data_IF_382617226163
#
_entry.id   IF_382617226163
#
_cell.length_a   1.000
_cell.length_b   1.000
_cell.length_c   1.000
_cell.angle_alpha   90.00
_cell.angle_beta   90.00
_cell.angle_gamma   90.00
#
_symmetry.space_group_name_H-M   'P 1'
#
loop_
_entity.id
_entity.type
_entity.pdbx_description
1 polymer ?
#
# COMPACT_ATOMS: atom_id res chain seq x y z
N UNK A 1 3.51 -20.17 1.33
CA UNK A 1 3.89 -19.16 0.29
C UNK A 1 3.28 -18.37 -0.36
N UNK A 2 3.45 -17.73 -0.19
CA UNK A 2 3.12 -15.82 -1.46
C UNK A 2 4.34 -15.18 -0.44
N UNK A 3 5.49 -15.01 0.23
CA UNK A 3 6.12 -14.20 0.29
C UNK A 3 7.31 -13.92 -0.94
N UNK A 4 7.18 -14.19 -2.05
CA UNK A 4 8.32 -14.11 -2.70
C UNK A 4 7.81 -13.44 -4.59
N UNK A 5 6.43 -13.39 -4.70
CA UNK A 5 5.83 -13.83 -5.78
C UNK A 5 6.16 -12.05 -5.98
N UNK A 6 6.11 -11.37 -5.65
CA UNK A 6 6.38 -9.66 -5.90
C UNK A 6 7.69 -9.38 -6.67
N UNK A 7 8.98 -9.43 -5.51
CA UNK A 7 10.07 -9.46 -5.81
C UNK A 7 10.93 -10.28 -7.26
N UNK A 8 10.57 -11.44 -7.49
CA UNK A 8 10.99 -12.14 -8.63
C UNK A 8 10.37 -11.39 -9.83
N UNK A 9 8.72 -11.31 -10.15
CA UNK A 9 8.08 -10.74 -11.26
C UNK A 9 8.15 -9.46 -11.68
N UNK A 10 8.81 -9.16 -10.40
CA UNK A 10 9.07 -7.83 -10.86
C UNK A 10 10.62 -6.84 -11.48
N UNK A 11 11.11 -8.35 -11.14
CA UNK A 11 12.49 -7.96 -11.75
C UNK A 11 13.28 -8.10 -12.55
N UNK A 12 12.52 -8.99 -13.97
CA UNK A 12 12.85 -9.70 -14.81
C UNK A 12 12.34 -9.10 -16.07
N UNK A 13 11.56 -8.02 -15.98
CA UNK A 13 10.72 -7.65 -17.46
C UNK A 13 11.42 -5.99 -17.31
N UNK A 14 12.86 -5.53 -17.57
CA UNK A 14 13.23 -4.71 -17.63
C UNK A 14 12.53 -3.74 -18.29
N UNK A 15 12.01 -2.95 -18.95
CA UNK A 15 11.63 -1.60 -19.51
C UNK A 15 11.65 -0.15 -19.11
N UNK A 16 11.50 -0.28 -17.47
CA UNK A 16 11.64 0.91 -16.87
C UNK A 16 13.08 1.25 -16.24
N UNK A 17 13.59 2.44 -16.31
CA UNK A 17 14.97 3.11 -16.29
C UNK A 17 15.08 2.48 -14.56
N UNK A 18 16.62 2.41 -13.88
CA UNK A 18 16.09 2.13 -13.16
C UNK A 18 15.83 3.34 -11.66
N UNK A 19 15.70 4.61 -12.28
CA UNK A 19 15.33 5.53 -11.96
C UNK A 19 14.08 5.46 -11.28
N UNK A 20 13.41 5.44 -12.33
CA UNK A 20 11.99 5.33 -12.11
C UNK A 20 11.33 4.30 -11.54
N UNK A 21 12.28 2.87 -11.27
CA UNK A 21 11.92 2.13 -9.86
C UNK A 21 12.42 2.74 -8.64
N UNK A 22 12.98 3.40 -8.73
CA UNK A 22 13.56 3.80 -7.37
C UNK A 22 12.13 5.09 -6.79
N UNK A 23 12.22 6.13 -7.45
CA UNK A 23 11.27 7.00 -7.56
C UNK A 23 9.88 6.21 -6.89
N UNK A 24 9.38 5.61 -7.58
CA UNK A 24 8.40 4.48 -7.06
C UNK A 24 8.07 4.08 -5.58
N UNK A 25 9.62 3.72 -5.51
CA UNK A 25 9.64 2.68 -4.45
C UNK A 25 10.03 4.25 -3.47
N UNK A 26 10.51 4.96 -3.35
CA UNK A 26 10.73 6.38 -2.23
C UNK A 26 8.95 6.80 -2.32
N UNK A 27 8.18 6.90 -3.57
CA UNK A 27 6.80 7.21 -3.18
C UNK A 27 6.22 6.36 -2.52
N UNK A 28 5.79 4.48 -2.35
CA UNK A 28 5.53 3.73 -1.86
C UNK A 28 6.17 3.97 -0.56
N UNK A 29 7.15 4.14 0.30
CA UNK A 29 7.41 4.71 1.32
C UNK A 29 6.99 5.55 2.27
N UNK A 30 6.81 6.66 1.42
CA UNK A 30 6.36 8.17 1.73
C UNK A 30 5.23 8.18 2.54
N UNK A 31 4.62 7.53 1.22
CA UNK A 31 2.94 6.91 1.58
C UNK A 31 2.17 6.40 3.08
N UNK A 32 3.38 4.81 2.64
CA UNK A 32 3.12 4.13 3.92
C UNK A 32 3.80 4.82 5.73
N UNK A 33 5.17 5.39 5.44
CA UNK A 33 4.78 6.14 6.17
C UNK A 33 3.81 7.24 7.43
N UNK A 34 3.19 7.96 6.04
CA UNK A 34 2.08 8.91 6.21
C UNK A 34 1.41 8.01 6.74
N UNK A 35 0.47 6.96 6.32
CA UNK A 35 -0.18 5.83 6.98
C UNK A 35 0.17 5.71 8.34
N UNK A 36 1.20 5.47 8.32
CA UNK A 36 1.74 4.70 9.63
C UNK A 36 1.69 5.93 10.81
N UNK A 37 1.77 7.46 10.54
CA UNK A 37 1.78 8.01 11.48
C UNK A 37 0.61 8.52 11.58
N UNK A 38 -0.49 8.39 10.47
CA UNK A 38 -1.75 8.88 11.24
C UNK A 38 -2.76 7.76 11.65
N UNK A 39 -2.07 6.01 11.84
CA UNK A 39 -2.67 4.99 12.94
C UNK A 39 -2.21 5.67 13.98
N UNK A 40 -1.04 6.10 14.39
CA UNK A 40 -0.19 6.57 15.50
C UNK A 40 -1.02 7.68 15.97
N UNK A 41 -1.64 8.83 15.27
CA UNK A 41 -2.15 10.26 15.80
C UNK A 41 -3.87 9.71 15.73
N UNK A 42 -4.29 8.98 15.30
CA UNK A 42 -5.39 8.93 15.44
C UNK A 42 -6.47 9.69 14.69
N UNK A 43 -8.07 9.49 15.06
CA UNK A 43 -8.77 10.39 14.78
C UNK A 43 -8.88 11.56 14.88
N UNK A 44 -7.64 12.09 16.15
CA UNK A 44 -7.79 13.38 16.46
C UNK A 44 -6.99 14.28 15.44
N UNK A 45 -6.42 13.55 14.50
CA UNK A 45 -5.53 14.32 13.59
C UNK A 45 -6.27 13.99 12.22
N UNK A 46 -7.89 13.93 11.90
CA UNK A 46 -8.70 13.47 10.93
C UNK A 46 -8.01 13.82 9.27
N UNK A 47 -7.44 15.49 9.39
CA UNK A 47 -7.38 15.78 8.54
C UNK A 47 -5.79 15.42 7.75
N UNK A 48 -4.91 14.72 8.38
CA UNK A 48 -3.97 14.07 7.83
C UNK A 48 -4.12 13.04 8.00
N UNK A 49 -4.98 12.00 8.45
CA UNK A 49 -6.03 10.61 8.51
C UNK A 49 -6.35 10.62 7.03
N UNK A 50 -7.50 11.25 6.26
CA UNK A 50 -7.99 11.59 5.17
C UNK A 50 -6.82 11.97 4.63
N UNK A 51 -6.11 12.51 4.35
CA UNK A 51 -4.67 12.55 3.35
C UNK A 51 -3.90 11.97 3.07
N UNK A 52 -3.70 11.08 4.07
CA UNK A 52 -2.76 9.82 4.00
C UNK A 52 -3.29 8.54 2.92
N UNK A 53 -4.62 8.35 3.35
CA UNK A 53 -5.66 7.70 3.00
C UNK A 53 -5.94 7.90 1.02
N UNK A 54 -6.00 9.24 0.88
CA UNK A 54 -6.53 9.53 -0.31
C UNK A 54 -4.92 10.13 -0.92
N UNK A 55 -3.90 10.08 -0.73
CA UNK A 55 -2.33 9.57 -1.62
C UNK A 55 -2.36 8.43 -1.94
N UNK A 56 -2.41 7.51 -0.50
CA UNK A 56 -2.54 6.03 -0.70
C UNK A 56 -3.13 5.40 -1.87
N UNK A 57 -4.76 5.87 -2.22
CA UNK A 57 -5.46 5.65 -3.39
C UNK A 57 -5.00 6.42 -4.76
N UNK A 58 -4.38 7.69 -4.52
CA UNK A 58 -4.30 8.36 -6.07
C UNK A 58 -2.74 7.19 -6.17
N UNK A 59 -1.87 7.07 -5.25
CA UNK A 59 -0.60 6.12 -6.10
C UNK A 59 -1.50 5.14 -6.52
N UNK A 60 -2.36 4.20 -5.84
CA UNK A 60 -2.63 3.12 -6.77
C UNK A 60 -3.96 2.96 -7.55
N UNK A 61 -4.19 4.48 -7.91
CA UNK A 61 -4.70 4.33 -9.27
C UNK A 61 -3.69 4.57 -10.15
N UNK A 62 -2.63 5.70 -9.88
CA UNK A 62 -2.00 5.46 -10.89
C UNK A 62 -1.24 4.58 -11.27
N UNK A 63 -0.91 3.51 -10.82
CA UNK A 63 -0.63 2.32 -10.89
C UNK A 63 -1.60 1.54 -12.03
N UNK A 64 -2.65 1.19 -11.30
CA UNK A 64 -3.54 0.48 -11.96
C UNK A 64 -4.14 0.96 -13.32
N UNK A 65 -3.71 2.66 -13.62
CA UNK A 65 -4.12 2.80 -15.02
C UNK A 65 -2.92 2.72 -15.81
N UNK A 66 -1.56 2.90 -15.36
CA UNK A 66 -0.23 2.39 -16.38
C UNK A 66 -0.72 0.35 -16.45
N UNK A 67 -0.90 -0.13 -15.43
CA UNK A 67 -0.84 -1.67 -16.07
C UNK A 67 -2.40 -1.99 -16.64
N UNK A 68 -3.39 -1.50 -17.11
CA UNK A 68 -4.24 -1.29 -18.04
C UNK A 68 -3.32 -0.91 -18.89
N UNK A 69 -2.49 -0.26 -19.10
CA UNK A 69 -1.74 0.17 -20.68
C UNK A 69 -1.25 -1.55 -21.53
N UNK A 70 -1.86 -1.30 -22.79
CA UNK A 70 -1.67 -2.59 -24.09
C UNK A 70 -0.18 -2.75 -23.69
N UNK A 71 0.61 -1.38 -23.76
CA UNK A 71 2.16 -1.56 -23.60
C UNK A 71 2.82 -1.72 -22.47
N UNK A 72 2.51 -2.16 -21.30
CA UNK A 72 2.64 -2.47 -20.39
C UNK A 72 3.33 -3.88 -20.14
N UNK A 73 4.56 -4.13 -20.14
CA UNK A 73 5.90 -5.23 -20.43
C UNK A 73 5.15 -6.09 -19.44
N UNK A 74 4.61 -6.05 -18.12
CA UNK A 74 3.96 -7.19 -17.67
C UNK A 74 3.57 -8.22 -17.81
N UNK A 75 3.43 -9.29 -17.01
CA UNK A 75 2.53 -10.45 -17.83
C UNK A 75 1.06 -10.41 -17.29
N UNK A 76 0.03 -10.71 -17.83
CA UNK A 76 -0.93 -10.59 -17.58
C UNK A 76 -1.50 -11.35 -16.29
N UNK A 77 -0.93 -12.52 -15.98
CA UNK A 77 -0.92 -12.95 -14.23
C UNK A 77 -1.03 -12.39 -13.57
N UNK A 78 0.72 -11.07 -13.40
CA UNK A 78 0.75 -10.33 -12.31
C UNK A 78 -0.12 -9.05 -12.42
N UNK A 79 -0.29 -8.59 -13.81
CA UNK A 79 -0.98 -7.11 -13.92
C UNK A 79 -2.43 -7.27 -13.17
N UNK A 80 -2.82 -8.66 -13.74
CA UNK A 80 -4.57 -9.39 -13.28
C UNK A 80 -4.11 -9.63 -11.74
N UNK A 81 -3.17 -9.47 -10.70
CA UNK A 81 -2.97 -9.38 -9.34
C UNK A 81 -3.13 -8.11 -8.49
N UNK A 82 -1.93 -7.35 -9.43
CA UNK A 82 -2.06 -6.00 -8.59
C UNK A 82 -3.05 -4.83 -8.72
N UNK A 83 -4.01 -5.26 -10.09
CA UNK A 83 -5.12 -4.98 -10.44
C UNK A 83 -6.08 -5.53 -8.97
N UNK A 84 -6.51 -6.84 -8.56
CA UNK A 84 -7.31 -7.03 -7.83
C UNK A 84 -6.77 -6.43 -6.60
N UNK A 85 -5.89 -5.79 -6.26
CA UNK A 85 -4.82 -5.67 -4.74
C UNK A 85 -5.74 -3.89 -4.89
N UNK A 86 -5.11 -3.33 -5.83
CA UNK A 86 -6.10 -1.74 -6.48
C UNK A 86 -7.41 -2.13 -5.97
N UNK A 87 -8.21 -2.86 -6.53
CA UNK A 87 -9.52 -2.91 -6.43
C UNK A 87 -10.11 -3.32 -4.84
N UNK A 88 -8.82 -3.76 -4.05
CA UNK A 88 -9.32 -4.37 -2.42
C UNK A 88 -8.77 -2.29 -1.98
N UNK A 89 -7.75 -2.11 -2.34
CA UNK A 89 -7.18 -0.98 -1.66
C UNK A 89 -8.39 -0.09 -2.02
N UNK A 90 -9.11 0.15 -3.20
CA UNK A 90 -9.71 1.16 -3.47
C UNK A 90 -11.15 1.18 -2.74
N UNK A 91 -11.46 0.13 -2.46
CA UNK A 91 -13.12 -0.05 -1.79
C UNK A 91 -12.70 -0.09 -0.06
N UNK A 92 -11.62 -0.28 0.06
CA UNK A 92 -10.75 -0.07 1.81
C UNK A 92 -10.73 1.43 1.68
N UNK A 93 -9.98 2.02 0.99
CA UNK A 93 -9.93 3.57 1.34
C UNK A 93 -11.58 3.86 1.37
N UNK A 94 -12.92 3.78 0.30
CA UNK A 94 -13.78 4.29 0.89
C UNK A 94 -14.51 3.56 2.28
N UNK A 95 -14.36 2.91 2.00
CA UNK A 95 -14.92 2.21 3.62
C UNK A 95 -14.35 3.03 5.01
N UNK A 96 -13.13 3.28 5.11
CA UNK A 96 -11.65 3.88 5.68
C UNK A 96 -12.19 5.55 5.90
N UNK A 97 -12.60 6.01 4.71
CA UNK A 97 -12.80 7.29 4.44
C UNK A 97 -14.56 7.47 5.10
N UNK A 98 -15.56 6.73 5.29
CA UNK A 98 -16.72 6.50 5.74
C UNK A 98 -17.03 6.39 7.38
N UNK A 99 -15.96 6.05 7.72
CA UNK A 99 -15.44 6.02 9.24
C UNK A 99 -15.42 4.97 9.64
N UNK A 100 -15.45 3.96 8.90
CA UNK A 100 -15.22 2.37 8.77
C UNK A 100 -14.07 1.59 8.93
N UNK A 101 -13.38 0.52 9.54
CA UNK A 101 -12.42 -0.21 9.50
C UNK A 101 -10.90 0.22 10.01
N UNK A 102 -10.17 -0.41 9.34
CA UNK A 102 -8.96 -0.49 10.16
C UNK A 102 -7.55 -0.06 9.16
N UNK A 103 -6.96 1.37 9.20
CA UNK A 103 -5.64 1.86 8.26
C UNK A 103 -4.90 0.62 8.07
N UNK A 104 -4.22 -0.44 8.85
CA UNK A 104 -3.33 -1.32 8.90
C UNK A 104 -3.59 -2.08 8.25
N UNK A 105 -4.74 -2.20 7.28
CA UNK A 105 -4.32 -3.30 6.49
C UNK A 105 -4.34 -2.45 4.72
N UNK A 106 -3.94 -1.07 4.86
CA UNK A 106 -3.29 -0.40 3.71
C UNK A 106 -1.97 -0.47 4.03
N UNK A 107 -1.58 -0.48 5.20
CA UNK A 107 0.05 -0.28 5.75
C UNK A 107 0.63 -1.69 5.62
N UNK A 108 -0.11 -2.59 5.74
CA UNK A 108 0.37 -3.81 5.40
C UNK A 108 0.44 -4.43 4.33
N UNK A 109 -0.93 -4.17 2.74
CA UNK A 109 -0.60 -4.37 1.51
C UNK A 109 0.58 -3.34 0.91
N UNK A 110 0.97 -2.14 1.36
CA UNK A 110 2.35 -1.68 0.81
C UNK A 110 3.41 -1.90 1.36
N UNK A 111 3.56 -2.16 2.46
CA UNK A 111 4.88 -2.89 3.07
C UNK A 111 4.93 -4.55 2.09
N UNK A 112 4.06 -5.41 2.24
CA UNK A 112 4.21 -6.35 1.41
C UNK A 112 4.64 -6.41 -0.14
N UNK A 113 4.03 -5.50 -0.52
CA UNK A 113 4.91 -5.03 -1.94
C UNK A 113 5.91 -4.25 -2.35
N UNK A 114 6.42 -3.77 -1.17
CA UNK A 114 8.14 -2.86 -1.19
C UNK A 114 8.97 -4.14 -0.56
N UNK A 115 8.45 -5.09 0.00
CA UNK A 115 9.33 -6.24 0.54
C UNK A 115 9.94 -5.96 1.74
N UNK A 116 9.45 -5.06 2.90
CA UNK A 116 9.65 -4.49 4.13
C UNK A 116 8.89 -5.50 4.65
N UNK A 117 9.89 -5.71 6.16
CA UNK A 117 9.15 -6.54 7.17
C UNK A 117 8.45 -5.63 7.98
N UNK A 118 7.13 -6.70 8.32
CA UNK A 118 6.17 -6.47 8.86
C UNK A 118 6.70 -5.68 10.37
N UNK A 119 6.63 -4.19 10.68
CA UNK A 119 6.59 -3.50 11.62
C UNK A 119 5.69 -4.22 12.76
N UNK A 120 6.65 -5.31 13.76
CA UNK A 120 6.10 -5.43 14.84
C UNK A 120 5.58 -4.59 15.82
N UNK A 121 4.02 -4.19 15.37
CA UNK A 121 3.02 -3.23 16.19
C UNK A 121 2.24 -3.49 16.66
N UNK A 122 1.76 -3.85 17.75
CA UNK A 122 0.45 -4.34 18.50
C UNK A 122 0.59 -3.77 20.12
N UNK A 123 -0.56 -3.45 20.87
CA UNK A 123 -0.04 -2.29 21.95
C UNK A 123 -0.38 -3.60 23.28
N UNK A 124 0.36 -2.77 24.29
CA UNK A 124 0.84 -3.52 25.63
C UNK A 124 -0.93 -3.07 26.34
N UNK A 125 -1.15 -4.52 27.11
CA UNK A 125 -2.76 -4.41 27.90
C UNK A 125 -1.87 -4.69 28.99
N UNK A 126 -1.31 -3.56 29.36
CA UNK A 126 -1.33 -3.17 31.13
C UNK A 126 -2.56 -2.99 31.41
N UNK A 127 -2.86 -3.72 32.31
CA UNK A 127 -4.23 -3.18 33.30
C UNK A 127 -5.46 -3.89 33.33
N UNK A 128 -5.88 -5.01 34.08
CA UNK A 128 -6.66 -5.28 35.10
C UNK A 128 -6.44 -6.07 36.05
N UNK A 129 -5.97 -5.28 37.33
CA UNK A 129 -6.44 -5.47 38.70
C UNK A 129 -7.71 -5.86 38.74
N UNK A 130 -7.72 -7.84 39.83
CA UNK A 130 -8.90 -8.09 40.77
C UNK A 130 -8.44 -9.00 41.21
#
# INVERSE_FOLDING_TARGET
MLQNLAYKAYGDITKRTSSDRQLEQALFLQITEALESAAEAGPKEFLGWVDAIHRNLQLWTVLATDLLNPNNPLPDDLKGRLISIFQFVRRHSHTLLGGQGDIADLIEINRNIMGLPAKTGGPAVEGEAA
#
